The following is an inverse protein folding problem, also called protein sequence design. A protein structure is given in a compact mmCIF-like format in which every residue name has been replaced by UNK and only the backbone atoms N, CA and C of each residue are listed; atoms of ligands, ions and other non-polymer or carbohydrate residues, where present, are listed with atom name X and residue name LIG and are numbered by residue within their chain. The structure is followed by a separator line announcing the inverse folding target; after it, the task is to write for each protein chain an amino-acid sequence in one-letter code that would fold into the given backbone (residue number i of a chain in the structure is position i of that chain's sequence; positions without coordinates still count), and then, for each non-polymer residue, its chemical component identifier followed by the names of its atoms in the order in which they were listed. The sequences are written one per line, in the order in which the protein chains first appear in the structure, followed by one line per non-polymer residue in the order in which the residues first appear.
data_IF_245206996828
#
_entry.id   IF_245206996828
#
_cell.length_a   1.000
_cell.length_b   1.000
_cell.length_c   1.000
_cell.angle_alpha   90.00
_cell.angle_beta   90.00
_cell.angle_gamma   90.00
#
_symmetry.space_group_name_H-M   'P 1'
#
loop_
_entity.id
_entity.type
_entity.pdbx_description
1 polymer ?
#
# COMPACT_ATOMS: atom_id res chain seq x y z
N UNK A 1 1.48 -16.83 -25.91
CA UNK A 1 1.87 -15.97 -25.09
C UNK A 1 2.63 -16.23 -23.40
N UNK A 2 1.10 -16.65 -23.00
CA UNK A 2 1.37 -16.86 -20.84
C UNK A 2 2.57 -18.40 -21.52
N UNK A 3 2.38 -19.32 -22.27
CA UNK A 3 2.99 -20.15 -22.44
C UNK A 3 5.04 -20.22 -21.94
N UNK A 4 5.06 -19.39 -23.08
CA UNK A 4 6.40 -18.69 -23.38
C UNK A 4 6.89 -17.88 -22.54
N UNK A 5 6.60 -17.46 -22.33
CA UNK A 5 6.77 -16.47 -20.63
C UNK A 5 7.28 -17.52 -19.47
N UNK A 6 6.00 -18.69 -19.01
CA UNK A 6 6.17 -19.90 -18.05
C UNK A 6 7.37 -20.76 -18.41
N UNK A 7 7.75 -20.98 -19.90
CA UNK A 7 9.19 -21.58 -20.00
C UNK A 7 10.62 -20.82 -19.91
N UNK A 8 10.22 -19.48 -20.07
CA UNK A 8 11.48 -18.46 -19.59
C UNK A 8 11.77 -18.55 -18.32
N UNK A 9 10.72 -18.01 -17.41
CA UNK A 9 10.68 -18.08 -15.69
C UNK A 9 11.39 -19.16 -15.32
N UNK A 10 11.11 -20.35 -15.88
CA UNK A 10 11.14 -21.79 -15.42
C UNK A 10 12.74 -22.35 -15.74
N UNK A 11 13.17 -21.53 -17.34
CA UNK A 11 14.62 -22.09 -17.54
C UNK A 11 15.42 -20.95 -16.53
N UNK A 12 15.25 -19.93 -16.47
CA UNK A 12 15.62 -18.96 -15.87
C UNK A 12 16.12 -19.42 -13.82
N UNK A 13 15.35 -20.46 -13.38
CA UNK A 13 15.24 -20.50 -12.02
C UNK A 13 15.76 -21.65 -12.25
N UNK A 14 15.92 -22.89 -13.10
CA UNK A 14 16.72 -23.65 -13.07
C UNK A 14 18.61 -23.65 -13.84
N UNK A 15 18.78 -22.77 -13.94
CA UNK A 15 20.08 -22.12 -14.84
C UNK A 15 21.09 -21.61 -14.14
N UNK A 16 20.46 -20.63 -12.79
CA UNK A 16 21.48 -19.69 -11.58
C UNK A 16 20.14 -19.61 -10.80
N UNK A 17 21.00 -19.70 -9.58
CA UNK A 17 20.23 -18.82 -7.96
C UNK A 17 20.25 -17.04 -8.80
N UNK A 18 19.64 -17.18 -9.75
CA UNK A 18 18.56 -15.63 -9.68
C UNK A 18 17.78 -15.34 -8.78
N UNK A 19 17.99 -14.46 -7.63
CA UNK A 19 16.87 -13.93 -7.27
C UNK A 19 15.97 -13.31 -7.92
N UNK A 20 14.91 -13.64 -8.17
CA UNK A 20 13.24 -13.14 -9.34
C UNK A 20 12.88 -12.07 -8.56
N UNK A 21 13.07 -11.71 -7.36
CA UNK A 21 12.64 -10.92 -6.19
C UNK A 21 12.10 -9.22 -7.13
N UNK A 22 13.16 -8.72 -7.94
CA UNK A 22 12.51 -7.86 -8.18
C UNK A 22 11.68 -7.97 -9.70
N UNK A 23 11.38 -8.71 -10.31
CA UNK A 23 11.02 -9.20 -11.57
C UNK A 23 9.13 -9.13 -10.78
N UNK A 24 9.27 -9.62 -9.42
CA UNK A 24 7.91 -9.96 -9.04
C UNK A 24 7.22 -8.07 -8.89
N UNK A 25 7.91 -7.48 -8.74
CA UNK A 25 7.17 -5.60 -8.20
C UNK A 25 7.82 -4.39 -9.25
N UNK A 26 7.81 -5.37 -10.57
CA UNK A 26 7.64 -4.57 -11.85
C UNK A 26 6.68 -3.50 -11.69
N UNK A 27 6.91 -2.20 -11.62
CA UNK A 27 6.42 -1.14 -11.74
C UNK A 27 5.87 -1.38 -13.44
N UNK A 28 5.59 0.32 -14.21
CA UNK A 28 5.66 0.60 -15.05
C UNK A 28 5.11 2.00 -15.52
N UNK A 29 5.60 2.44 -16.40
CA UNK A 29 5.14 3.84 -16.40
C UNK A 29 3.54 4.50 -16.37
N UNK A 30 3.73 5.78 -15.60
CA UNK A 30 1.87 6.62 -15.28
C UNK A 30 2.02 7.56 -16.61
N UNK A 31 0.86 7.98 -16.48
CA UNK A 31 0.28 9.44 -16.61
C UNK A 31 0.47 10.45 -16.07
N UNK A 32 0.32 10.51 -14.60
CA UNK A 32 0.06 11.43 -13.84
C UNK A 32 -0.89 12.94 -13.90
N UNK A 33 -1.68 12.14 -14.72
CA UNK A 33 -2.91 13.17 -14.98
C UNK A 33 -3.98 13.47 -14.00
N UNK A 34 -3.53 13.99 -12.82
CA UNK A 34 -4.39 14.26 -11.63
C UNK A 34 -5.50 15.11 -11.34
N UNK A 35 -6.72 15.14 -12.49
CA UNK A 35 -7.23 15.99 -12.60
C UNK A 35 -8.68 15.47 -12.14
N UNK A 36 -9.65 16.48 -11.96
CA UNK A 36 -10.79 16.26 -11.39
C UNK A 36 -11.89 15.44 -12.60
N UNK A 37 -11.48 15.77 -13.90
CA UNK A 37 -12.29 15.17 -15.27
C UNK A 37 -12.46 13.84 -15.13
N UNK A 38 -11.65 12.90 -14.05
CA UNK A 38 -11.48 11.42 -13.73
C UNK A 38 -12.51 11.56 -12.79
N UNK A 39 -12.51 11.99 -11.75
CA UNK A 39 -13.13 11.88 -10.52
C UNK A 39 -14.78 12.15 -10.69
N UNK A 40 -15.40 11.38 -10.10
CA UNK A 40 -16.93 11.47 -9.67
C UNK A 40 -17.08 12.62 -9.43
N UNK A 41 -18.23 13.46 -9.57
CA UNK A 41 -18.75 14.98 -8.97
C UNK A 41 -18.67 14.62 -7.83
N UNK A 42 -18.76 14.10 -7.03
CA UNK A 42 -18.70 13.85 -5.38
C UNK A 42 -17.32 14.43 -4.79
N UNK A 43 -16.21 13.22 -5.76
CA UNK A 43 -14.82 13.65 -5.29
C UNK A 43 -13.77 14.33 -5.53
N UNK A 44 -14.20 15.48 -6.35
CA UNK A 44 -13.40 16.52 -6.99
C UNK A 44 -12.76 17.11 -5.91
N UNK A 45 -11.17 17.73 -6.44
CA UNK A 45 -10.49 18.15 -5.46
C UNK A 45 -10.18 19.37 -5.38
N UNK A 46 -9.93 20.37 -4.73
CA UNK A 46 -9.25 21.78 -5.28
C UNK A 46 -7.85 21.85 -6.03
N UNK A 47 -7.33 21.58 -6.78
CA UNK A 47 -6.59 21.69 -8.02
C UNK A 47 -5.09 22.36 -7.56
N UNK A 48 -5.49 23.33 -6.78
CA UNK A 48 -4.77 24.21 -6.30
C UNK A 48 -4.00 23.31 -4.97
N UNK A 49 -4.38 22.46 -4.47
CA UNK A 49 -4.00 21.46 -3.50
C UNK A 49 -3.28 20.11 -3.72
N UNK A 50 -3.15 20.07 -4.75
CA UNK A 50 -2.50 18.68 -5.50
C UNK A 50 -0.62 19.49 -5.57
N UNK A 51 0.43 18.75 -5.25
CA UNK A 51 1.17 18.84 -4.90
C UNK A 51 1.82 17.49 -5.64
N UNK A 52 3.10 17.33 -6.91
CA UNK A 52 3.82 16.30 -7.11
C UNK A 52 4.95 16.74 -6.68
N UNK A 53 6.02 16.07 -6.03
CA UNK A 53 7.20 16.00 -5.18
C UNK A 53 8.22 14.68 -5.24
N UNK A 54 9.40 14.87 -5.83
CA UNK A 54 10.45 14.38 -5.55
C UNK A 54 11.04 14.02 -3.89
N UNK A 55 11.24 12.82 -3.73
CA UNK A 55 11.90 12.38 -2.75
C UNK A 55 12.68 11.61 -2.29
N UNK A 56 13.77 12.17 -2.01
CA UNK A 56 15.28 11.63 -1.66
C UNK A 56 14.75 10.28 -0.89
N UNK A 57 15.20 8.61 -1.53
CA UNK A 57 15.38 7.64 -0.74
C UNK A 57 16.55 6.79 -0.83
N UNK A 58 17.20 6.98 -0.15
CA UNK A 58 18.90 6.43 0.51
C UNK A 58 19.82 7.38 -0.79
N UNK A 59 20.69 7.02 -0.78
CA UNK A 59 21.77 7.39 -1.90
C UNK A 59 21.22 8.09 -3.03
N UNK A 60 21.00 7.53 -4.02
CA UNK A 60 20.91 7.84 -5.29
C UNK A 60 19.33 7.56 -5.89
N UNK A 61 18.44 7.10 -4.58
CA UNK A 61 16.68 7.37 -5.43
C UNK A 61 16.21 8.21 -5.21
N UNK A 62 15.16 8.58 -6.29
CA UNK A 62 14.50 9.56 -6.04
C UNK A 62 12.66 8.83 -5.92
N UNK A 63 11.92 8.85 -5.00
CA UNK A 63 10.72 8.80 -5.08
C UNK A 63 9.49 9.56 -5.26
N UNK A 64 8.98 9.36 -6.29
CA UNK A 64 7.84 10.56 -7.00
C UNK A 64 6.84 10.36 -6.02
N UNK A 65 5.66 11.41 -5.05
CA UNK A 65 4.90 11.20 -4.52
C UNK A 65 4.09 12.35 -5.01
N UNK A 66 2.60 11.83 -4.57
CA UNK A 66 1.16 12.84 -4.31
C UNK A 66 0.79 13.54 -3.00
N UNK A 67 0.78 14.70 -3.09
CA UNK A 67 -0.08 15.23 -1.69
C UNK A 67 -0.55 16.23 -2.04
N UNK A 68 -2.30 15.79 -1.63
CA UNK A 68 -3.34 16.54 -1.75
C UNK A 68 -3.35 17.26 -0.33
N UNK A 69 -3.30 18.53 -0.25
CA UNK A 69 -3.63 19.37 0.82
C UNK A 69 -2.67 20.68 1.27
N UNK A 70 -2.89 21.16 2.29
CA UNK A 70 -1.56 22.29 2.28
C UNK A 70 -0.64 22.32 3.30
N UNK A 71 0.53 22.28 2.67
CA UNK A 71 1.86 21.84 3.13
C UNK A 71 1.74 22.29 4.84
N UNK A 72 1.18 23.73 5.37
CA UNK A 72 1.19 24.55 6.15
C UNK A 72 0.60 24.20 7.02
N UNK A 73 -0.57 22.83 6.47
CA UNK A 73 -1.01 22.41 7.76
C UNK A 73 -1.09 20.97 8.24
N UNK A 74 0.02 20.55 7.18
CA UNK A 74 0.38 19.43 7.61
C UNK A 74 0.96 18.93 9.42
N UNK A 75 1.09 19.93 10.42
CA UNK A 75 1.12 19.65 11.66
C UNK A 75 0.32 20.15 12.28
N UNK A 76 -0.71 20.13 11.84
CA UNK A 76 -2.58 20.14 12.47
C UNK A 76 -3.00 19.17 11.50
N UNK A 77 -3.42 18.60 10.44
CA UNK A 77 -4.04 17.88 10.22
C UNK A 77 -3.89 16.37 10.40
N UNK A 78 -5.17 15.64 10.13
CA UNK A 78 -4.79 14.13 9.86
C UNK A 78 -4.02 14.10 8.58
N UNK A 79 -3.26 13.18 8.28
CA UNK A 79 -2.45 13.13 7.50
C UNK A 79 -3.09 11.38 6.85
N UNK A 80 -3.46 11.22 5.83
CA UNK A 80 -3.46 9.91 5.54
C UNK A 80 -2.38 9.28 4.51
N UNK A 81 -1.63 7.91 4.80
CA UNK A 81 -0.44 7.94 3.75
C UNK A 81 -1.11 6.67 3.64
N UNK A 82 -0.88 6.67 1.91
CA UNK A 82 -1.55 5.61 1.31
C UNK A 82 -0.26 4.82 0.75
N UNK A 83 -0.31 3.35 0.43
CA UNK A 83 0.22 2.36 -0.15
C UNK A 83 -0.46 1.65 -1.01
N UNK A 84 -0.06 2.09 -1.68
CA UNK A 84 -0.95 1.27 -3.04
C UNK A 84 -0.48 -0.18 -3.23
N UNK A 85 -1.52 -1.07 -4.11
CA UNK A 85 -0.89 -2.06 -4.68
C UNK A 85 0.11 -2.61 -5.87
N UNK A 86 -0.24 -3.43 -6.15
CA UNK A 86 0.85 -3.91 -7.76
C UNK A 86 0.20 -3.51 -8.75
N UNK A 87 0.21 -2.38 -8.84
CA UNK A 87 0.03 -1.98 -10.22
C UNK A 87 1.34 -0.89 -10.91
N UNK A 88 0.92 -0.53 -12.23
CA UNK A 88 2.28 0.18 -12.76
C UNK A 88 2.84 1.50 -11.69
N UNK A 89 1.52 2.06 -11.23
CA UNK A 89 1.97 3.59 -11.07
C UNK A 89 0.85 3.82 -9.84
N UNK A 90 0.75 4.89 -8.70
CA UNK A 90 0.17 5.00 -8.36
C UNK A 90 -1.26 6.20 -8.82
N UNK A 91 -0.74 6.52 -9.72
CA UNK A 91 -2.15 7.22 -10.54
C UNK A 91 -3.05 6.36 -11.28
N UNK A 92 -2.98 4.72 -11.20
CA UNK A 92 -4.16 3.71 -11.16
C UNK A 92 -5.31 4.31 -9.53
N UNK A 93 -4.71 5.03 -8.50
CA UNK A 93 -5.53 4.86 -7.74
C UNK A 93 -6.07 6.98 -7.33
N UNK A 94 -5.91 7.10 -8.42
CA UNK A 94 -6.47 8.46 -8.25
C UNK A 94 -7.88 8.30 -8.18
N UNK A 95 -8.49 7.75 -8.47
CA UNK A 95 -10.26 7.25 -8.17
C UNK A 95 -10.04 7.19 -6.09
N UNK A 96 -9.42 6.66 -5.81
CA UNK A 96 -8.84 6.40 -4.30
C UNK A 96 -8.89 7.03 -3.61
N UNK A 97 -7.29 7.87 -4.18
CA UNK A 97 -7.18 9.35 -3.96
C UNK A 97 -7.84 10.22 -3.81
N UNK A 98 -9.00 10.77 -5.05
CA UNK A 98 -10.13 11.20 -4.46
C UNK A 98 -11.35 11.65 -3.76
N UNK A 99 -11.18 9.85 -2.98
CA UNK A 99 -12.31 9.98 -1.94
C UNK A 99 -11.79 10.06 -0.94
N UNK A 100 -10.54 9.97 -0.61
CA UNK A 100 -9.37 11.18 0.24
C UNK A 100 -9.16 12.58 0.64
N UNK A 101 -9.14 12.30 -0.66
CA UNK A 101 -8.99 14.10 -1.42
C UNK A 101 -10.19 15.08 -0.81
N UNK A 102 -11.19 14.58 -0.80
CA UNK A 102 -12.50 15.41 -1.04
C UNK A 102 -12.69 15.65 0.74
N UNK A 103 -12.22 14.73 1.25
CA UNK A 103 -11.93 15.04 3.02
C UNK A 103 -11.03 16.16 3.33
N UNK A 104 -10.01 16.50 2.51
CA UNK A 104 -9.17 17.54 2.78
C UNK A 104 -9.67 18.66 2.22
N UNK A 105 -10.88 18.83 1.28
CA UNK A 105 -11.74 20.17 1.16
C UNK A 105 -12.85 20.00 1.99
N UNK A 106 -12.99 19.41 3.02
CA UNK A 106 -14.05 19.29 3.75
C UNK A 106 -14.07 19.62 5.19
N UNK A 107 -13.17 18.78 5.61
CA UNK A 107 -12.45 18.54 6.61
C UNK A 107 -10.71 19.01 7.12
N UNK A 108 -10.22 19.09 8.70
CA UNK A 108 -9.07 19.26 8.46
C UNK A 108 -7.98 17.48 7.99
N UNK A 109 -7.85 16.84 6.89
CA UNK A 109 -6.69 16.04 6.37
C UNK A 109 -6.30 16.47 5.30
N UNK A 110 -5.03 15.82 5.60
CA UNK A 110 -4.11 15.50 3.90
C UNK A 110 -4.01 14.26 3.65
N UNK A 111 -3.50 14.26 2.48
CA UNK A 111 -3.39 12.76 1.81
C UNK A 111 -2.08 12.75 0.82
N UNK A 112 -1.56 11.61 0.97
CA UNK A 112 -0.07 11.57 0.68
C UNK A 112 -0.27 10.05 -0.04
N UNK A 113 -0.26 9.57 -1.38
CA UNK A 113 0.90 8.21 -2.12
C UNK A 113 2.08 8.58 -2.84
N UNK A 114 2.41 7.65 -3.29
CA UNK A 114 3.95 7.52 -3.92
C UNK A 114 3.77 6.46 -4.58
N UNK A 115 4.80 6.37 -5.32
CA UNK A 115 5.71 5.36 -6.18
C UNK A 115 6.21 4.93 -5.70
N UNK A 116 6.16 3.41 -5.70
CA UNK A 116 7.71 2.85 -4.70
C UNK A 116 8.76 2.91 -6.13
N UNK A 117 10.14 2.78 -5.40
CA UNK A 117 11.32 2.57 -6.26
C UNK A 117 11.45 1.82 -7.80
N UNK A 118 11.43 2.11 -8.64
CA UNK A 118 10.87 1.17 -9.44
C UNK A 118 9.48 1.05 -10.09
N UNK A 119 8.42 1.75 -9.86
CA UNK A 119 7.26 1.76 -10.33
C UNK A 119 7.13 3.40 -10.96
N UNK A 120 6.34 3.26 -11.19
CA UNK A 120 5.81 5.05 -12.46
C UNK A 120 7.40 5.77 -12.50
N UNK A 121 7.35 7.02 -12.02
CA UNK A 121 8.35 7.84 -12.08
C UNK A 121 9.28 8.01 -11.08
N UNK A 122 9.43 6.56 -9.99
CA UNK A 122 10.07 7.04 -9.30
C UNK A 122 11.60 6.08 -9.70
N UNK A 123 12.63 6.47 -9.65
CA UNK A 123 13.76 5.66 -9.66
C UNK A 123 14.20 4.45 -9.34
N UNK A 124 15.38 3.49 -9.52
CA UNK A 124 15.53 2.65 -8.85
C UNK A 124 14.84 1.27 -9.30
N UNK A 125 14.77 0.27 -8.16
CA UNK A 125 14.28 -0.92 -8.60
C UNK A 125 13.80 -1.25 -7.37
N UNK A 126 12.19 -2.12 -7.42
CA UNK A 126 12.18 -2.79 -6.15
C UNK A 126 13.15 -3.92 -5.81
N UNK A 127 13.43 -4.75 -4.59
CA UNK A 127 14.07 -5.91 -4.29
C UNK A 127 13.30 -6.72 -2.89
N UNK A 128 11.92 -5.74 -2.28
CA UNK A 128 10.96 -6.25 -1.73
C UNK A 128 10.96 -5.53 -0.83
N UNK A 129 10.51 -5.81 0.28
CA UNK A 129 9.62 -5.11 2.10
C UNK A 129 11.02 -4.23 2.66
N UNK A 130 12.32 -4.47 2.55
CA UNK A 130 13.27 -3.63 2.79
C UNK A 130 13.52 -2.18 1.66
N UNK A 131 13.56 -2.06 0.71
CA UNK A 131 13.48 -1.45 -0.62
C UNK A 131 11.76 -0.33 -0.27
N UNK A 132 11.12 -1.35 0.18
CA UNK A 132 9.78 -0.19 0.19
C UNK A 132 9.52 0.42 1.56
N UNK A 133 10.10 -0.45 2.37
CA UNK A 133 10.69 0.03 3.67
C UNK A 133 10.95 1.35 3.62
N UNK A 134 12.43 1.78 2.62
CA UNK A 134 13.37 2.56 2.43
C UNK A 134 12.38 3.72 1.82
N UNK A 135 11.61 3.63 0.98
CA UNK A 135 10.61 4.49 0.01
C UNK A 135 9.74 5.49 1.12
N UNK A 136 9.18 4.33 2.03
CA UNK A 136 8.00 4.76 3.25
C UNK A 136 8.74 5.46 4.20
N UNK A 137 9.83 5.56 4.53
CA UNK A 137 10.75 5.96 5.40
C UNK A 137 10.92 7.92 4.72
N UNK A 138 11.21 7.69 3.41
CA UNK A 138 11.74 8.68 2.74
C UNK A 138 10.46 9.81 2.95
N UNK A 139 9.17 8.95 2.36
CA UNK A 139 8.07 9.71 2.58
C UNK A 139 7.50 10.32 4.30
N UNK A 140 7.69 9.38 4.95
CA UNK A 140 8.00 10.03 6.59
C UNK A 140 8.91 11.11 6.90
N UNK A 141 9.83 11.02 6.43
CA UNK A 141 10.94 11.90 6.56
C UNK A 141 10.32 13.07 6.22
N UNK A 142 9.62 13.55 4.86
CA UNK A 142 9.14 14.68 4.28
C UNK A 142 8.13 14.85 5.18
N UNK A 143 7.15 14.03 5.71
CA UNK A 143 6.07 14.31 6.38
C UNK A 143 6.63 14.91 7.80
N UNK A 144 7.75 14.43 8.79
CA UNK A 144 7.80 14.58 9.88
C UNK A 144 8.88 15.91 9.91
N UNK A 145 9.50 16.04 8.91
CA UNK A 145 9.97 17.63 8.59
C UNK A 145 8.92 18.80 8.48
N UNK A 146 7.24 18.23 8.30
CA UNK A 146 6.65 19.70 7.71
C UNK A 146 5.36 19.41 9.47
N UNK A 147 5.94 18.69 10.32
CA UNK A 147 5.40 18.76 12.03
C UNK A 147 4.29 17.39 11.97
N UNK A 148 4.04 16.51 11.52
CA UNK A 148 3.36 14.98 11.30
C UNK A 148 3.87 14.63 12.91
N UNK A 149 3.01 13.94 13.32
CA UNK A 149 3.21 13.01 15.07
C UNK A 149 1.82 12.22 14.26
N UNK A 150 2.78 10.76 15.12
CA UNK A 150 2.16 9.52 15.15
C UNK A 150 0.74 9.93 15.25
N UNK A 151 -0.08 10.48 16.22
CA UNK A 151 -1.49 10.98 16.90
C UNK A 151 -2.23 11.34 15.59
N UNK A 152 -1.53 12.12 14.84
CA UNK A 152 -2.33 12.43 13.32
C UNK A 152 -2.11 11.82 12.16
N UNK A 153 -1.43 10.42 12.03
CA UNK A 153 -1.19 9.65 11.14
C UNK A 153 -2.16 8.63 10.89
N UNK A 154 -2.98 8.22 9.95
CA UNK A 154 -3.01 7.04 8.89
C UNK A 154 -2.82 6.21 8.06
N UNK A 155 -2.59 5.11 7.92
CA UNK A 155 -2.03 4.51 7.45
C UNK A 155 -2.81 3.36 6.64
N UNK A 156 -2.92 3.96 5.06
CA UNK A 156 -3.65 2.84 4.08
C UNK A 156 -3.10 2.10 3.70
N UNK A 157 -3.52 0.59 3.75
CA UNK A 157 -2.51 -0.07 2.74
C UNK A 157 -3.28 -1.34 2.30
N UNK A 158 -3.07 -1.21 0.90
CA UNK A 158 -3.75 -2.09 -0.20
C UNK A 158 -2.76 -3.38 -0.47
N UNK A 159 -3.28 -4.23 -0.85
CA UNK A 159 -2.52 -5.26 -1.43
C UNK A 159 -0.73 -5.35 -1.03
N UNK A 160 -0.49 -5.21 -2.02
CA UNK A 160 1.37 -4.89 -2.02
C UNK A 160 1.61 -3.79 -0.90
N UNK A 161 1.16 -3.15 -0.45
CA UNK A 161 0.67 -2.10 0.27
C UNK A 161 1.37 -2.65 1.64
N UNK A 162 0.62 -3.61 2.22
CA UNK A 162 1.02 -4.32 3.03
C UNK A 162 2.64 -4.48 3.65
N UNK A 163 3.54 -5.03 2.59
CA UNK A 163 4.60 -4.94 2.73
C UNK A 163 5.42 -3.90 3.51
N UNK A 164 5.32 -2.72 2.84
CA UNK A 164 5.87 -1.90 4.06
C UNK A 164 5.07 -1.37 5.12
N UNK A 165 4.06 -1.93 5.13
CA UNK A 165 2.80 -1.41 6.46
C UNK A 165 3.42 -2.55 7.56
N UNK A 166 3.74 -3.92 7.05
CA UNK A 166 3.55 -4.46 8.02
C UNK A 166 4.42 -4.38 9.17
N UNK A 167 5.84 -4.73 8.50
CA UNK A 167 7.38 -4.31 9.35
C UNK A 167 6.93 -2.32 10.06
N UNK A 168 6.60 -1.88 9.62
CA UNK A 168 6.50 -0.70 10.04
C UNK A 168 5.50 -0.18 11.07
N UNK A 169 4.10 -1.00 11.08
CA UNK A 169 3.31 -1.38 12.21
C UNK A 169 4.01 -1.95 13.06
N UNK A 170 4.90 -3.22 12.96
CA UNK A 170 5.57 -3.94 14.15
C UNK A 170 6.95 -2.80 15.04
N UNK A 171 7.00 -1.94 14.30
CA UNK A 171 7.94 -0.91 15.20
C UNK A 171 8.98 -0.36 14.19
N UNK A 172 8.98 -0.97 13.15
CA UNK A 172 9.87 -0.20 12.04
C UNK A 172 9.66 0.85 10.82
N UNK A 173 8.94 1.67 12.08
CA UNK A 173 8.85 3.61 11.81
C UNK A 173 9.54 4.40 12.20
N UNK A 174 9.71 5.16 11.54
CA UNK A 174 9.97 6.84 12.15
C UNK A 174 9.06 7.36 12.68
N UNK A 175 7.46 7.05 12.24
CA UNK A 175 6.62 7.41 13.37
C UNK A 175 5.75 6.46 13.43
N UNK A 176 5.66 5.95 14.76
CA UNK A 176 4.95 5.06 14.83
C UNK A 176 3.48 5.08 14.61
N UNK A 177 2.90 3.87 14.07
CA UNK A 177 1.90 4.13 13.17
C UNK A 177 0.54 3.08 14.63
N UNK A 178 -0.75 4.62 14.63
CA UNK A 178 -1.93 4.57 15.56
C UNK A 178 -2.73 3.69 14.81
N UNK A 179 -3.09 3.82 13.59
CA UNK A 179 -4.38 3.17 12.80
C UNK A 179 -3.60 2.95 11.66
N UNK A 180 -4.55 1.42 11.38
CA UNK A 180 -3.89 1.24 10.16
C UNK A 180 -5.05 0.42 9.32
N UNK A 181 -5.31 1.04 8.43
CA UNK A 181 -6.10 0.19 7.51
C UNK A 181 -5.38 -0.92 6.38
N UNK A 182 -5.89 -2.34 6.82
CA UNK A 182 -4.96 -3.39 5.99
C UNK A 182 -5.85 -3.90 4.76
N UNK A 183 -6.17 -3.44 3.56
CA UNK A 183 -7.35 -3.91 2.57
C UNK A 183 -6.72 -4.87 1.52
N UNK A 184 -7.07 -6.06 1.42
CA UNK A 184 -6.81 -7.46 0.77
C UNK A 184 -5.40 -7.78 1.40
N UNK A 185 -4.51 -7.54 1.97
CA UNK A 185 -2.89 -7.52 2.28
C UNK A 185 -2.59 -8.44 2.04
N UNK A 186 -1.25 -8.96 1.32
CA UNK A 186 -0.51 -10.05 1.15
C UNK A 186 0.10 -10.44 2.71
N UNK A 187 -0.06 -11.79 2.76
CA UNK A 187 -0.20 -11.95 4.10
C UNK A 187 1.49 -12.98 4.28
N UNK A 188 1.95 -13.29 2.82
CA UNK A 188 3.31 -14.43 3.19
C UNK A 188 3.91 -14.15 1.96
N UNK A 189 5.58 -13.85 1.74
CA UNK A 189 6.05 -14.22 0.54
C UNK A 189 5.88 -15.70 0.09
N UNK A 190 5.43 -16.35 0.31
CA UNK A 190 4.70 -17.56 -0.34
C UNK A 190 3.62 -17.13 -1.11
N UNK A 191 2.41 -16.84 -0.72
CA UNK A 191 1.42 -16.35 -1.86
C UNK A 191 1.68 -15.33 -2.45
N UNK A 192 2.57 -14.12 -2.27
CA UNK A 192 3.12 -13.49 -3.33
C UNK A 192 3.59 -14.29 -4.33
N UNK A 193 4.59 -15.29 -3.99
CA UNK A 193 5.72 -16.00 -4.93
C UNK A 193 4.33 -16.95 -5.63
N UNK A 194 3.75 -17.42 -5.50
CA UNK A 194 2.45 -18.22 -6.09
C UNK A 194 1.64 -17.80 -6.78
N UNK A 195 1.28 -15.93 -6.65
CA UNK A 195 0.61 -16.16 -7.19
C UNK A 195 1.65 -15.09 -8.87
N UNK A 196 2.29 -14.47 -8.58
CA UNK A 196 3.05 -14.19 -9.42
C UNK A 196 3.63 -15.06 -10.83
N UNK A 197 4.28 -16.06 -9.90
CA UNK A 197 4.73 -17.65 -10.61
C UNK A 197 3.49 -18.20 -11.41
N UNK A 198 2.47 -18.74 -10.45
CA UNK A 198 1.71 -20.04 -10.65
C UNK A 198 2.42 -21.17 -10.13
N UNK A 199 3.69 -21.27 -9.55
CA UNK A 199 3.74 -22.37 -8.90
C UNK A 199 3.79 -22.57 -7.83
N UNK A 200 3.22 -23.65 -7.03
CA UNK A 200 2.95 -23.77 -5.50
C UNK A 200 4.41 -24.70 -4.59
N UNK A 201 5.28 -23.63 -5.22
CA UNK A 201 6.37 -23.86 -4.38
C UNK A 201 6.83 -22.96 -3.35
N UNK A 202 7.86 -23.20 -2.12
CA UNK A 202 8.27 -22.33 -1.39
C UNK A 202 9.17 -21.12 -1.64
N UNK A 203 8.40 -19.93 -1.44
CA UNK A 203 8.90 -18.75 -1.36
C UNK A 203 11.05 -18.90 -1.56
N UNK A 204 11.64 -19.53 -0.77
CA UNK A 204 12.55 -19.89 -0.27
C UNK A 204 13.54 -20.48 -1.38
N UNK A 205 12.99 -21.12 -2.05
CA UNK A 205 13.93 -21.93 -3.04
C UNK A 205 13.76 -21.25 -4.03
N UNK A 206 13.10 -20.31 -4.75
CA UNK A 206 13.12 -19.34 -5.86
C UNK A 206 13.20 -17.83 -5.35
N UNK A 207 13.88 -16.96 -4.05
CA UNK A 207 14.08 -15.78 -3.98
C UNK A 207 14.79 -15.64 -2.33
N UNK A 208 15.61 -14.94 -1.60
CA UNK A 208 15.87 -14.42 -0.63
C UNK A 208 14.70 -13.65 0.15
N UNK A 209 13.71 -13.28 -0.61
CA UNK A 209 12.86 -12.73 0.16
C UNK A 209 11.88 -13.61 1.11
N UNK A 210 11.70 -12.11 2.36
CA UNK A 210 11.04 -12.77 3.68
C UNK A 210 9.67 -12.11 4.16
N UNK A 211 8.55 -12.51 4.11
CA UNK A 211 7.92 -11.47 4.50
C UNK A 211 6.54 -12.46 5.43
N UNK A 212 6.36 -12.11 6.48
CA UNK A 212 5.18 -12.55 7.05
C UNK A 212 5.06 -11.52 7.87
N UNK A 213 3.52 -11.32 7.20
CA UNK A 213 2.84 -10.55 8.10
C UNK A 213 1.78 -11.11 9.13
N UNK A 214 1.84 -11.96 10.01
CA UNK A 214 1.36 -12.51 10.86
C UNK A 214 2.39 -12.30 12.25
N UNK A 215 3.44 -11.89 12.31
CA UNK A 215 4.05 -11.43 12.91
C UNK A 215 4.46 -10.04 13.20
N UNK A 216 4.27 -9.38 12.36
CA UNK A 216 4.01 -8.10 12.40
C UNK A 216 2.64 -7.78 13.25
N UNK A 217 1.38 -8.31 12.52
CA UNK A 217 0.52 -7.86 13.22
C UNK A 217 0.45 -8.46 14.70
N UNK A 218 1.16 -9.20 15.11
CA UNK A 218 1.21 -9.67 16.55
C UNK A 218 1.70 -8.43 17.33
N UNK A 219 2.95 -7.95 16.65
CA UNK A 219 3.70 -6.83 17.58
C UNK A 219 3.23 -5.35 17.40
N UNK A 220 1.65 -5.60 16.38
CA UNK A 220 1.36 -4.54 15.83
C UNK A 220 0.48 -3.59 17.29
N UNK A 221 0.77 -2.71 17.84
CA UNK A 221 -0.10 -2.33 19.38
C UNK A 221 -1.08 -1.50 18.99
N UNK A 222 -1.11 -0.97 17.70
CA UNK A 222 -2.10 -0.10 17.98
C UNK A 222 -3.72 -0.50 16.84
N UNK A 223 -4.61 0.95 16.06
CA UNK A 223 -6.08 0.21 15.78
C UNK A 223 -5.29 -0.53 14.61
N UNK A 224 -6.18 -1.02 14.44
CA UNK A 224 -6.54 -2.17 13.09
C UNK A 224 -7.62 -2.32 12.65
N UNK A 225 -8.17 -1.83 11.47
CA UNK A 225 -9.23 -1.94 10.48
C UNK A 225 -8.92 -3.27 9.22
N UNK A 226 -9.00 -4.08 9.31
CA UNK A 226 -9.05 -5.11 8.03
C UNK A 226 -10.25 -5.47 7.20
N UNK A 227 -10.41 -5.33 6.18
CA UNK A 227 -10.88 -5.23 4.49
C UNK A 227 -10.35 -6.58 4.18
N UNK A 228 -11.58 -7.36 3.57
CA UNK A 228 -11.18 -8.46 2.55
C UNK A 228 -12.47 -9.27 1.94
N UNK A 229 -12.30 -9.01 0.65
CA UNK A 229 -13.54 -10.32 0.18
C UNK A 229 -13.15 -11.40 -0.11
N UNK A 230 -13.86 -12.48 0.16
CA UNK A 230 -14.05 -14.06 0.40
C UNK A 230 -14.05 -14.64 -1.09
N UNK A 231 -13.84 -14.14 -2.18
CA UNK A 231 -13.46 -14.52 -3.41
C UNK A 231 -12.36 -14.13 -3.85
N UNK A 232 -11.29 -13.31 -2.81
CA UNK A 232 -9.80 -12.88 -3.54
C UNK A 232 -9.35 -13.96 -3.73
N UNK A 233 -8.86 -14.07 -4.98
CA UNK A 233 -7.93 -15.40 -5.73
C UNK A 233 -6.37 -14.52 -5.83
N UNK A 234 -5.93 -13.68 -5.29
CA UNK A 234 -4.49 -12.63 -5.49
C UNK A 234 -3.90 -12.97 -4.09
N UNK A 235 -5.03 -12.46 -3.22
CA UNK A 235 -4.81 -12.93 -1.72
C UNK A 235 -5.75 -13.65 -0.87
N UNK A 236 -5.93 -14.88 -0.59
CA UNK A 236 -6.96 -15.51 0.03
C UNK A 236 -7.12 -15.41 1.09
N UNK A 237 -8.68 -14.76 1.20
CA UNK A 237 -8.75 -14.69 2.53
C UNK A 237 -8.27 -15.23 4.25
N UNK A 238 -8.17 -16.51 3.86
CA UNK A 238 -7.63 -17.55 5.27
C UNK A 238 -6.62 -17.30 5.20
N UNK A 239 -5.80 -16.84 4.23
CA UNK A 239 -4.21 -16.10 4.69
C UNK A 239 -4.00 -15.04 5.23
N UNK A 240 -5.14 -14.16 4.83
CA UNK A 240 -5.07 -12.81 5.53
C UNK A 240 -5.45 -13.06 7.04
N UNK A 241 -6.37 -13.46 7.28
CA UNK A 241 -7.39 -13.76 8.43
C UNK A 241 -6.22 -14.51 9.71
N UNK A 242 -5.26 -15.41 9.09
CA UNK A 242 -4.62 -15.96 9.94
C UNK A 242 -3.94 -15.25 10.37
N UNK A 243 -3.51 -14.31 9.89
CA UNK A 243 -2.55 -12.71 10.29
C UNK A 243 -3.00 -11.64 10.70
N UNK A 244 -4.13 -11.43 10.63
CA UNK A 244 -4.80 -10.08 10.91
C UNK A 244 -5.15 -10.91 12.45
N UNK A 245 -5.79 -12.33 12.93
CA UNK A 245 -6.48 -12.62 13.84
C UNK A 245 -4.82 -12.73 15.03
N UNK A 246 -3.33 -12.43 14.65
CA UNK A 246 -2.86 -12.49 15.89
C UNK A 246 -3.07 -11.12 16.13
N UNK A 247 -3.61 -10.02 15.68
CA UNK A 247 -3.37 -8.44 16.36
C UNK A 247 -3.69 -8.87 17.67
N UNK A 248 -2.86 -7.89 18.75
CA UNK A 248 -3.35 -7.92 20.24
C UNK A 248 -3.20 -6.20 20.46
N UNK A 249 -3.34 -4.96 19.03
CA UNK A 249 -3.41 -3.72 20.14
C UNK A 249 -4.88 -3.48 20.28
N UNK A 250 -5.09 -2.12 20.33
CA UNK A 250 -6.01 -1.71 21.52
C UNK A 250 -7.13 -1.59 20.63
N UNK A 251 -7.17 -1.86 19.25
CA UNK A 251 -8.35 -1.80 18.59
C UNK A 251 -8.63 -2.92 17.58
N UNK A 252 -9.68 -3.66 17.19
CA UNK A 252 -9.77 -4.53 16.08
C UNK A 252 -10.83 -4.58 15.27
N UNK A 253 -11.04 -4.49 14.32
CA UNK A 253 -12.17 -4.21 13.34
C UNK A 253 -12.22 -5.44 12.17
N UNK A 254 -12.64 -5.84 11.89
CA UNK A 254 -13.12 -6.71 10.49
C UNK A 254 -13.80 -6.29 9.60
N UNK A 255 -13.81 -6.26 7.97
CA UNK A 255 -14.89 -6.19 7.34
C UNK A 255 -14.38 -6.87 6.45
N UNK A 256 -15.42 -7.99 6.48
CA UNK A 256 -15.21 -8.83 5.29
C UNK A 256 -16.20 -9.05 4.52
N UNK A 257 -16.21 -9.01 3.15
CA UNK A 257 -17.76 -9.09 2.14
C UNK A 257 -17.19 -10.55 1.25
N UNK A 258 -18.91 -11.21 1.59
CA UNK A 258 -18.73 -12.55 0.27
C UNK A 258 -19.09 -11.79 -0.71
N UNK A 259 -18.56 -12.60 -1.58
CA UNK A 259 -18.25 -12.79 -2.79
C UNK A 259 -17.87 -11.74 -3.46
N UNK A 260 -17.16 -10.69 -2.95
CA UNK A 260 -15.86 -9.80 -3.15
C UNK A 260 -14.74 -10.33 -3.25
N UNK A 261 -14.06 -9.72 -4.72
CA UNK A 261 -12.58 -10.22 -4.76
C UNK A 261 -11.49 -9.60 -4.64
N UNK A 262 -10.48 -9.30 -5.01
CA UNK A 262 -9.26 -8.80 -4.92
C UNK A 262 -9.46 -6.77 -4.97
N UNK A 263 -10.06 -6.48 -6.09
CA UNK A 263 -10.70 -5.66 -6.35
C UNK A 263 -12.03 -5.13 -5.53
N UNK A 264 -11.74 -5.20 -4.08
CA UNK A 264 -12.34 -4.89 -2.97
C UNK A 264 -13.44 -3.53 -3.48
N UNK A 265 -12.45 -2.41 -3.21
CA UNK A 265 -13.60 -1.06 -3.52
C UNK A 265 -14.62 -0.77 -4.64
N UNK A 266 -14.43 -1.71 -5.77
CA UNK A 266 -14.87 -1.95 -7.20
C UNK A 266 -16.12 -2.75 -6.54
N UNK A 267 -15.78 -3.81 -6.02
CA UNK A 267 -17.31 -4.90 -5.62
C UNK A 267 -17.85 -4.34 -4.47
N UNK A 268 -17.90 -4.00 -3.69
CA UNK A 268 -18.43 -3.29 -2.89
C UNK A 268 -19.15 -1.57 -2.73
N UNK A 269 -18.36 -1.49 -3.63
CA UNK A 269 -18.75 0.29 -4.18
C UNK A 269 -18.28 1.34 -3.13
N UNK A 270 -18.26 2.89 -4.08
CA UNK A 270 -17.30 3.72 -2.96
C UNK A 270 -18.15 3.96 -1.82
N UNK A 271 -19.43 3.97 -1.82
CA UNK A 271 -20.17 4.16 -0.73
C UNK A 271 -19.74 3.46 0.46
N UNK A 272 -20.05 2.43 0.23
CA UNK A 272 -19.39 1.09 1.69
C UNK A 272 -18.43 1.19 1.81
N UNK A 273 -17.44 1.49 0.94
CA UNK A 273 -15.92 1.59 1.05
C UNK A 273 -15.72 2.42 2.19
N UNK A 274 -16.06 3.84 1.37
CA UNK A 274 -15.90 5.13 2.46
C UNK A 274 -15.90 5.15 3.70
N UNK A 275 -17.51 4.64 3.58
CA UNK A 275 -18.37 5.36 5.22
C UNK A 275 -17.29 3.40 6.22
N UNK A 276 -17.20 2.78 5.94
CA UNK A 276 -16.08 1.60 6.87
C UNK A 276 -14.67 2.27 7.45
N UNK A 277 -14.20 2.74 6.15
CA UNK A 277 -12.59 3.29 6.40
C UNK A 277 -13.04 4.73 6.87
N UNK A 278 -13.46 5.52 6.47
CA UNK A 278 -14.00 6.47 7.42
C UNK A 278 -14.65 6.90 8.59
N UNK A 279 -15.48 5.78 9.08
CA UNK A 279 -15.65 5.67 10.66
C UNK A 279 -14.44 4.89 11.34
N UNK A 280 -13.56 4.36 10.71
CA UNK A 280 -12.80 3.57 11.20
C UNK A 280 -11.46 5.05 11.66
N UNK A 281 -11.22 6.01 10.59
CA UNK A 281 -10.31 6.74 10.71
C UNK A 281 -10.61 7.93 11.78
N UNK A 282 -12.09 8.25 11.64
CA UNK A 282 -12.58 9.55 12.93
C UNK A 282 -13.34 8.49 14.47
N UNK A 283 -12.81 7.68 14.65
CA UNK A 283 -12.74 6.84 15.85
C UNK A 283 -11.85 7.33 16.62
#
# INVERSE_FOLDING_TARGET
MKDFLFLALAAIALSSCADVSGALFAGGDGTYDFKNDYLDSGFQVDESKIHLLDLESGAEDTIFALYVGDFAQIATDTIIVFLHGNTPSMDSYWQTAGLFANLVNKHHYGFIMYDYRGFGWSTGRSTGAESMAADYDAVLSFLQTKGLTSDRMVVVANSLGSLPAGPAAAGESRIPIQKLVMEVPQSTANVIMQNATGLSLPASMITSYKFDLSQNMEDYPGELLWMHGTEDDVAPVETAEAAMQKHRGTYYQEAVYEGAGHGLRWDIGDEEWSKVVLDFIRR
#
